data_IF_927662458895
#
_entry.id   IF_927662458895
#
_cell.length_a   1.000
_cell.length_b   1.000
_cell.length_c   1.000
_cell.angle_alpha   90.00
_cell.angle_beta   90.00
_cell.angle_gamma   90.00
#
_symmetry.space_group_name_H-M   'P 1'
#
loop_
_entity.id
_entity.type
_entity.pdbx_description
1 polymer ?
#
# COMPACT_ATOMS: atom_id res chain seq x y z
N UNK A 1 3.92 -7.59 -22.00
CA UNK A 1 4.22 -7.75 -20.60
C UNK A 1 3.86 -7.48 -19.82
N UNK A 2 3.65 -7.97 -19.03
CA UNK A 2 3.24 -7.58 -17.49
C UNK A 2 3.80 -6.86 -16.59
N UNK A 3 3.54 -5.27 -16.80
CA UNK A 3 4.31 -4.18 -15.71
C UNK A 3 3.36 -3.87 -14.90
N UNK A 4 3.47 -3.34 -13.76
CA UNK A 4 2.93 -2.36 -12.64
C UNK A 4 2.99 -0.30 -12.86
N UNK A 5 1.77 -0.24 -12.53
CA UNK A 5 1.50 0.94 -12.40
C UNK A 5 1.20 1.65 -11.35
N UNK A 6 1.90 2.29 -10.29
CA UNK A 6 1.39 2.82 -9.60
C UNK A 6 1.21 4.21 -9.51
N UNK A 7 -0.30 4.82 -9.21
CA UNK A 7 -0.76 5.93 -9.32
C UNK A 7 -0.90 7.05 -7.77
N UNK A 8 0.59 7.66 -8.01
CA UNK A 8 0.42 8.40 -6.79
C UNK A 8 0.47 9.79 -6.42
N UNK A 9 0.01 10.05 -5.60
CA UNK A 9 -0.55 11.81 -5.42
C UNK A 9 -0.94 12.18 -4.36
N UNK A 10 -1.37 13.45 -4.16
CA UNK A 10 -2.11 13.88 -2.89
C UNK A 10 -3.54 13.63 -3.01
N UNK A 11 -4.50 13.76 -2.18
CA UNK A 11 -5.79 13.80 -2.15
C UNK A 11 -6.68 14.58 -3.36
N UNK A 12 -7.56 14.43 -3.38
CA UNK A 12 -7.91 15.44 -4.97
C UNK A 12 -7.32 15.68 -6.08
N UNK A 13 -5.99 14.97 -6.03
CA UNK A 13 -5.19 15.20 -7.93
C UNK A 13 -5.58 14.26 -8.55
N UNK A 14 -6.75 13.95 -8.53
CA UNK A 14 -7.36 13.21 -9.66
C UNK A 14 -7.04 11.65 -9.67
N UNK A 15 -6.46 11.28 -8.53
CA UNK A 15 -5.77 9.59 -8.73
C UNK A 15 -6.44 8.58 -8.96
N UNK A 16 -8.22 8.46 -8.70
CA UNK A 16 -8.92 7.27 -9.32
C UNK A 16 -9.47 7.92 -10.79
N UNK A 17 -9.48 8.78 -11.10
CA UNK A 17 -9.74 9.68 -12.65
C UNK A 17 -8.42 8.63 -13.12
N UNK A 18 -7.39 8.82 -13.27
CA UNK A 18 -6.52 8.49 -13.81
C UNK A 18 -6.41 6.95 -13.84
N UNK A 19 -6.68 6.12 -12.76
CA UNK A 19 -6.75 4.96 -12.33
C UNK A 19 -8.30 4.25 -13.30
N UNK A 20 -8.87 5.28 -12.91
CA UNK A 20 -10.39 4.86 -14.08
C UNK A 20 -9.77 4.88 -15.41
N UNK A 21 -9.36 5.61 -16.00
CA UNK A 21 -8.68 5.63 -17.62
C UNK A 21 -7.68 4.74 -18.04
N UNK A 22 -6.44 4.47 -17.25
CA UNK A 22 -6.04 3.37 -17.09
C UNK A 22 -6.76 1.76 -17.32
N UNK A 23 -7.39 1.69 -16.66
CA UNK A 23 -8.37 0.79 -15.98
C UNK A 23 -8.91 -0.01 -17.29
N UNK A 24 -9.55 1.32 -18.01
CA UNK A 24 -9.93 1.22 -19.54
C UNK A 24 -9.75 0.89 -20.42
N UNK A 25 -7.84 1.23 -20.34
CA UNK A 25 -7.03 1.27 -21.35
C UNK A 25 -6.50 -0.18 -21.39
N UNK A 26 -6.67 -0.78 -20.41
CA UNK A 26 -5.75 -2.16 -19.95
C UNK A 26 -6.68 -2.52 -19.41
N UNK A 27 -7.87 -3.43 -19.92
CA UNK A 27 -8.72 -4.25 -19.21
C UNK A 27 -8.44 -5.88 -18.68
N UNK A 28 -7.30 -5.93 -19.44
CA UNK A 28 -6.84 -7.29 -18.50
C UNK A 28 -5.81 -6.85 -16.96
N UNK A 29 -5.63 -5.67 -17.45
CA UNK A 29 -4.80 -5.13 -15.20
C UNK A 29 -6.03 -5.22 -14.40
N UNK A 30 -5.16 -5.88 -13.16
CA UNK A 30 -5.73 -6.04 -12.12
C UNK A 30 -5.83 -4.48 -11.32
N UNK A 31 -6.79 -3.69 -10.90
CA UNK A 31 -6.86 -2.77 -10.39
C UNK A 31 -7.05 -2.89 -8.86
N UNK A 32 -5.97 -2.44 -7.80
CA UNK A 32 -6.21 -2.43 -6.44
C UNK A 32 -6.47 -0.67 -6.16
N UNK A 33 -7.36 -0.56 -5.51
CA UNK A 33 -7.73 1.01 -5.10
C UNK A 33 -7.43 1.09 -3.69
N UNK A 34 -7.35 1.87 -3.00
CA UNK A 34 -7.20 2.59 -1.48
C UNK A 34 -7.81 1.77 -0.86
N UNK A 35 -7.24 0.93 0.24
CA UNK A 35 -7.51 0.29 1.22
C UNK A 35 -8.19 -0.80 0.91
N UNK A 36 -8.19 -1.64 -0.28
CA UNK A 36 -7.96 -2.77 -0.75
C UNK A 36 -6.98 -3.48 -0.03
N UNK A 37 -7.08 -4.71 0.06
CA UNK A 37 -5.91 -5.95 0.54
C UNK A 37 -4.98 -5.93 -1.43
N UNK A 38 -3.56 -5.25 -0.43
CA UNK A 38 -2.61 -5.48 -2.10
C UNK A 38 -1.47 -5.91 -1.43
N UNK A 39 -1.18 -6.71 -2.66
CA UNK A 39 0.51 -7.40 -2.52
C UNK A 39 1.46 -7.00 -2.02
N UNK A 40 1.45 -5.32 -1.87
CA UNK A 40 2.95 -4.61 -2.20
C UNK A 40 3.03 -3.63 -0.96
N UNK A 41 1.07 -3.09 0.10
CA UNK A 41 0.73 -2.06 0.77
C UNK A 41 -0.26 -2.71 1.31
N UNK A 42 -0.28 -2.13 2.93
CA UNK A 42 -1.00 -2.77 3.73
C UNK A 42 -1.41 -1.66 4.88
N UNK A 43 -1.70 -0.48 4.04
CA UNK A 43 -2.82 0.79 4.86
C UNK A 43 -4.02 0.35 4.93
N UNK A 44 -4.68 0.74 5.95
CA UNK A 44 -6.05 0.39 6.78
C UNK A 44 -6.39 -1.23 6.52
N UNK A 45 -5.34 -2.34 6.65
CA UNK A 45 -5.21 -3.35 7.11
C UNK A 45 -4.27 -3.64 8.43
N UNK A 46 -4.71 -4.69 9.42
CA UNK A 46 -4.25 -4.97 10.49
C UNK A 46 -3.23 -6.08 9.93
N UNK A 47 -2.15 -5.98 10.98
CA UNK A 47 -0.97 -6.99 10.32
C UNK A 47 -0.77 -7.85 11.46
N UNK A 48 -0.95 -8.84 12.02
CA UNK A 48 -1.17 -9.57 13.27
C UNK A 48 -0.66 -10.98 12.63
N UNK A 49 -0.30 -11.37 14.13
CA UNK A 49 0.25 -12.80 14.17
C UNK A 49 -1.07 -14.01 14.59
N UNK A 50 -0.21 -15.09 14.56
CA UNK A 50 -1.96 -16.30 14.53
C UNK A 50 -2.63 -15.75 16.00
N UNK A 51 -1.92 -15.81 16.99
CA UNK A 51 -2.77 -15.20 18.34
C UNK A 51 -3.17 -14.33 18.53
N UNK A 52 -2.36 -13.13 18.03
CA UNK A 52 -3.64 -11.84 18.07
C UNK A 52 -4.59 -12.29 16.95
N UNK A 53 -4.85 -12.86 15.84
CA UNK A 53 -5.75 -13.39 15.14
C UNK A 53 -6.82 -14.32 16.01
N UNK A 54 -6.74 -15.13 16.09
CA UNK A 54 -7.33 -16.12 16.93
C UNK A 54 -7.85 -15.51 18.15
N UNK A 55 -7.43 -14.28 18.65
CA UNK A 55 -7.93 -13.42 19.79
C UNK A 55 -9.21 -12.49 19.05
N UNK A 56 -8.67 -11.80 18.19
CA UNK A 56 -9.78 -10.94 17.52
C UNK A 56 -10.89 -11.84 16.64
N UNK A 57 -10.60 -12.90 16.25
CA UNK A 57 -11.92 -13.64 16.17
C UNK A 57 -12.85 -14.50 17.30
N UNK A 58 -12.32 -14.57 18.08
CA UNK A 58 -12.89 -14.89 19.60
C UNK A 58 -13.01 -13.21 20.20
N UNK A 59 -13.10 -12.24 20.23
CA UNK A 59 -13.55 -10.95 20.90
C UNK A 59 -14.32 -10.47 19.84
N UNK A 60 -14.21 -10.56 18.41
CA UNK A 60 -15.67 -9.97 17.53
C UNK A 60 -16.24 -11.34 17.21
N UNK A 61 -16.60 -12.12 17.83
CA UNK A 61 -17.57 -13.50 17.25
C UNK A 61 -18.93 -13.32 16.34
N UNK A 62 -19.54 -12.48 16.74
CA UNK A 62 -20.43 -11.75 15.06
C UNK A 62 -19.83 -11.95 14.19
N UNK A 63 -18.79 -11.50 14.04
CA UNK A 63 -18.27 -10.79 12.81
C UNK A 63 -17.06 -12.06 12.33
N UNK A 64 -17.20 -13.46 12.69
CA UNK A 64 -16.27 -14.01 12.40
C UNK A 64 -16.39 -14.68 10.53
N UNK A 65 -16.96 -14.82 10.05
CA UNK A 65 -17.27 -14.38 8.90
C UNK A 65 -16.85 -13.83 8.14
N UNK A 66 -17.05 -12.08 8.32
CA UNK A 66 -16.45 -11.30 7.75
C UNK A 66 -15.30 -11.02 7.73
N UNK A 67 -14.60 -11.33 8.96
CA UNK A 67 -13.34 -11.20 9.28
C UNK A 67 -12.28 -12.45 8.47
N UNK A 68 -13.09 -13.62 8.19
CA UNK A 68 -12.26 -14.67 7.45
C UNK A 68 -12.36 -14.48 5.93
N UNK A 69 -13.33 -13.47 5.48
CA UNK A 69 -13.89 -13.23 4.41
C UNK A 69 -12.66 -12.17 3.51
N UNK A 70 -12.45 -11.30 4.81
CA UNK A 70 -11.24 -10.12 4.48
C UNK A 70 -9.97 -10.29 4.69
N UNK A 71 -9.84 -11.83 5.18
CA UNK A 71 -8.26 -11.69 5.73
C UNK A 71 -7.48 -12.55 4.86
N UNK A 72 -6.44 -12.53 4.48
CA UNK A 72 -5.70 -12.99 4.03
C UNK A 72 -4.16 -13.22 4.56
N UNK A 73 -3.94 -15.22 4.85
CA UNK A 73 -2.80 -15.68 5.58
C UNK A 73 -1.64 -15.15 4.60
N UNK A 74 -0.67 -14.88 4.92
CA UNK A 74 0.49 -14.55 4.63
C UNK A 74 1.72 -15.49 5.42
N UNK A 75 2.64 -16.39 4.88
CA UNK A 75 3.80 -17.31 5.70
C UNK A 75 3.68 -16.58 7.00
N UNK A 76 3.70 -15.99 7.57
CA UNK A 76 4.24 -15.33 9.02
C UNK A 76 2.81 -14.51 9.73
N UNK A 77 2.07 -13.94 9.09
CA UNK A 77 0.90 -12.98 9.19
C UNK A 77 -0.31 -13.22 9.03
N UNK A 78 -1.37 -12.48 9.21
CA UNK A 78 -2.93 -11.88 9.01
C UNK A 78 -3.24 -10.74 8.44
N UNK A 79 -3.51 -10.36 7.31
CA UNK A 79 -3.63 -9.57 6.53
C UNK A 79 -5.26 -9.14 7.02
N UNK A 80 -5.74 -8.44 7.51
CA UNK A 80 -7.18 -8.07 7.80
C UNK A 80 -7.59 -6.75 7.20
N UNK A 81 -8.30 -6.63 5.96
CA UNK A 81 -8.50 -5.38 5.36
C UNK A 81 -10.00 -5.43 5.91
N UNK A 82 -9.62 -4.50 7.51
CA UNK A 82 -10.63 -4.48 8.09
C UNK A 82 -12.08 -3.45 8.05
N UNK A 83 -11.40 -2.16 7.56
CA UNK A 83 -12.18 -1.23 6.67
C UNK A 83 -13.00 -1.86 5.51
N UNK A 84 -13.27 -2.64 4.96
CA UNK A 84 -14.05 -3.43 4.05
C UNK A 84 -15.08 -4.12 5.06
N UNK A 85 -15.17 -4.48 6.02
CA UNK A 85 -16.09 -4.57 7.25
C UNK A 85 -17.34 -4.00 7.58
N UNK A 86 -17.88 -3.82 6.55
CA UNK A 86 -19.38 -2.84 7.44
C UNK A 86 -19.98 -3.48 8.67
N UNK A 87 -19.85 -3.09 9.97
CA UNK A 87 -20.23 -3.22 11.25
C UNK A 87 -20.67 -1.91 12.14
N UNK A 88 -21.80 -2.41 12.69
CA UNK A 88 -22.10 -1.31 13.78
C UNK A 88 -21.70 -1.82 15.46
N UNK A 89 -20.68 -2.89 15.37
CA UNK A 89 -20.05 -2.67 16.69
C UNK A 89 -19.20 -1.72 16.87
N UNK A 90 -19.89 -1.37 17.90
CA UNK A 90 -18.55 0.38 18.54
C UNK A 90 -17.29 -0.42 18.53
N UNK A 91 -16.22 0.55 18.18
CA UNK A 91 -14.98 0.25 18.73
C UNK A 91 -14.31 -0.63 17.93
N UNK A 92 -15.09 -1.45 17.18
CA UNK A 92 -14.84 -2.55 16.07
C UNK A 92 -13.08 -2.27 15.14
N UNK A 93 -13.55 -1.21 14.32
CA UNK A 93 -12.45 -0.25 13.40
C UNK A 93 -11.05 0.14 14.09
N UNK A 94 -11.69 0.79 14.98
CA UNK A 94 -10.59 1.76 15.77
C UNK A 94 -9.77 0.33 16.85
N UNK A 95 -10.04 -0.49 17.32
CA UNK A 95 -8.96 -1.54 17.81
C UNK A 95 -8.63 -2.08 16.66
N UNK A 96 -9.11 -2.22 15.61
CA UNK A 96 -8.01 -2.61 14.45
C UNK A 96 -7.37 -1.93 14.11
N UNK A 97 -7.69 -0.92 14.10
CA UNK A 97 -6.73 0.22 13.28
C UNK A 97 -4.71 0.27 14.33
N UNK A 98 -4.97 -0.33 15.51
CA UNK A 98 -3.65 -0.22 16.35
C UNK A 98 -2.87 -1.21 15.76
N UNK A 99 -3.30 -2.47 15.17
CA UNK A 99 -2.77 -3.72 14.46
C UNK A 99 -2.08 -3.10 13.05
N UNK A 100 -2.51 -2.13 12.77
CA UNK A 100 -1.62 -1.47 11.34
C UNK A 100 -0.20 -1.52 11.11
N UNK A 101 0.46 -1.51 10.27
CA UNK A 101 2.08 -1.32 10.27
C UNK A 101 2.49 0.51 10.65
N UNK A 102 1.13 1.00 9.68
CA UNK A 102 1.22 2.77 10.15
C UNK A 102 0.57 2.73 11.26
N UNK A 103 0.47 4.39 11.04
CA UNK A 103 0.41 5.04 12.35
C UNK A 103 1.61 5.07 13.84
N UNK A 104 2.61 4.95 13.58
CA UNK A 104 3.61 4.81 14.71
C UNK A 104 3.40 3.50 15.60
N UNK A 105 2.39 2.19 14.73
CA UNK A 105 1.78 1.26 16.04
C UNK A 105 3.53 0.22 15.40
N UNK A 106 4.07 0.61 15.00
CA UNK A 106 5.68 -0.35 14.60
C UNK A 106 6.80 0.70 14.66
N UNK A 107 8.02 0.21 15.30
CA UNK A 107 8.98 0.79 15.48
C UNK A 107 9.44 1.17 13.95
N UNK A 108 10.52 2.29 13.84
CA UNK A 108 11.20 2.11 12.05
C UNK A 108 11.85 0.84 11.52
N UNK A 109 12.46 -0.06 12.04
CA UNK A 109 12.96 -1.27 12.26
C UNK A 109 12.07 -2.28 11.18
N UNK A 110 10.57 -2.52 12.26
CA UNK A 110 9.93 -3.43 11.39
C UNK A 110 9.16 -3.00 10.30
N UNK A 111 8.74 -1.41 10.80
CA UNK A 111 8.33 -1.14 9.34
C UNK A 111 8.73 -1.23 8.20
N UNK A 112 10.08 -1.10 8.24
CA UNK A 112 10.88 -0.82 7.04
C UNK A 112 10.98 -2.15 6.64
N UNK A 113 11.59 -3.13 7.28
CA UNK A 113 11.28 -4.90 7.12
C UNK A 113 10.24 -4.86 6.47
N UNK A 114 8.79 -4.84 6.90
CA UNK A 114 7.81 -5.37 6.45
C UNK A 114 7.88 -4.57 4.98
N UNK A 115 7.65 -3.75 4.99
CA UNK A 115 7.79 -2.61 3.54
C UNK A 115 8.79 -3.50 2.44
N UNK A 116 10.02 -3.74 2.76
CA UNK A 116 10.67 -4.24 1.47
C UNK A 116 10.47 -6.04 1.75
N UNK A 117 10.10 -6.47 2.41
CA UNK A 117 10.22 -7.76 2.44
C UNK A 117 8.76 -8.10 1.28
N UNK A 118 7.22 -6.91 1.40
CA UNK A 118 6.55 -7.27 0.58
C UNK A 118 7.16 -7.23 -1.08
N UNK A 119 7.27 -5.68 -1.10
CA UNK A 119 8.19 -5.53 -2.40
C UNK A 119 8.80 -6.31 -3.02
N UNK A 120 10.14 -7.11 -2.37
CA UNK A 120 10.53 -8.07 -2.40
C UNK A 120 10.08 -9.43 -2.88
N UNK A 121 8.75 -9.93 -2.18
CA UNK A 121 8.34 -11.31 -2.75
C UNK A 121 7.54 -10.92 -3.73
N UNK A 122 6.75 -10.09 -3.98
CA UNK A 122 6.04 -9.19 -5.15
C UNK A 122 6.50 -9.58 -6.34
N UNK A 123 5.78 -10.01 -7.22
CA UNK A 123 5.69 -10.08 -8.97
C UNK A 123 4.88 -9.53 -9.80
N UNK A 124 5.44 -8.45 -10.38
CA UNK A 124 4.49 -7.36 -11.26
C UNK A 124 3.33 -8.79 -12.39
N UNK A 125 2.20 -8.44 -12.53
CA UNK A 125 1.35 -9.70 -13.09
C UNK A 125 0.41 -8.28 -13.94
N UNK A 126 0.65 -7.32 -14.14
CA UNK A 126 -1.06 -6.11 -14.99
C UNK A 126 -1.50 -5.84 -13.63
N UNK A 127 -0.76 -5.30 -13.14
CA UNK A 127 -1.48 -4.00 -11.74
C UNK A 127 -1.74 -2.37 -12.09
N UNK A 128 -2.47 -1.84 -11.49
CA UNK A 128 -2.55 -0.70 -11.37
C UNK A 128 -3.18 -0.65 -9.98
N UNK A 129 -2.43 0.53 -9.50
CA UNK A 129 -2.25 0.74 -8.09
C UNK A 129 -2.58 2.04 -7.77
N UNK A 130 -3.25 1.98 -6.82
CA UNK A 130 -3.92 3.84 -6.00
C UNK A 130 -3.13 3.82 -4.68
N UNK A 131 -2.25 4.91 -4.76
CA UNK A 131 -1.47 4.95 -3.29
C UNK A 131 -0.86 3.62 -2.77
N UNK A 132 0.12 3.35 -3.55
CA UNK A 132 0.70 2.04 -2.44
C UNK A 132 2.55 1.89 -2.44
N UNK A 133 2.49 3.10 -2.99
CA UNK A 133 4.39 3.10 -3.30
C UNK A 133 4.55 4.30 -2.45
N UNK A 134 3.79 5.57 -2.49
CA UNK A 134 4.71 6.77 -1.82
C UNK A 134 3.90 7.17 -0.55
N UNK A 135 2.41 7.64 -0.92
CA UNK A 135 2.30 8.51 0.26
C UNK A 135 2.20 7.77 1.53
N UNK A 136 1.47 6.84 1.92
CA UNK A 136 1.22 6.40 3.38
C UNK A 136 2.49 5.94 4.21
N UNK A 137 3.39 5.39 3.27
CA UNK A 137 5.14 4.86 3.39
C UNK A 137 5.73 6.29 4.09
N UNK A 138 5.61 7.47 3.30
CA UNK A 138 6.14 9.12 2.90
C UNK A 138 5.78 9.06 4.91
N UNK A 139 4.02 9.62 4.85
CA UNK A 139 3.34 9.97 5.71
C UNK A 139 3.81 9.49 7.03
N UNK A 140 3.96 7.86 7.46
CA UNK A 140 4.38 7.46 8.75
C UNK A 140 5.87 7.20 8.74
N UNK A 141 6.61 7.31 8.21
CA UNK A 141 8.60 8.00 8.23
C UNK A 141 8.10 9.50 8.98
N UNK A 142 7.63 9.80 8.21
CA UNK A 142 7.87 11.76 8.32
C UNK A 142 6.57 12.19 9.71
N UNK A 143 5.49 11.46 9.82
CA UNK A 143 4.77 12.06 10.85
C UNK A 143 4.89 11.48 12.25
N UNK A 144 5.10 10.58 12.12
CA UNK A 144 4.78 8.99 13.20
C UNK A 144 6.54 8.71 13.33
N UNK A 145 6.76 8.33 12.60
CA UNK A 145 8.58 7.87 13.25
C UNK A 145 9.51 9.03 12.98
N UNK A 146 9.32 10.36 12.40
CA UNK A 146 9.65 11.27 12.31
C UNK A 146 11.35 10.93 11.97
N UNK A 147 11.44 10.40 11.21
CA UNK A 147 12.48 10.17 9.78
C UNK A 147 13.05 11.57 9.27
N UNK A 148 14.43 11.31 9.27
CA UNK A 148 15.22 13.20 8.71
C UNK A 148 14.62 12.57 6.79
N UNK A 149 14.93 13.59 6.26
CA UNK A 149 14.63 13.21 5.02
C UNK A 149 15.56 12.51 3.97
N UNK A 150 17.28 12.89 4.15
CA UNK A 150 18.31 11.68 3.92
C UNK A 150 17.43 9.99 4.20
N UNK A 151 17.33 10.01 5.22
CA UNK A 151 17.12 8.54 5.23
C UNK A 151 15.86 7.87 4.69
N UNK A 152 15.07 9.11 4.80
CA UNK A 152 13.53 8.49 3.83
C UNK A 152 14.28 7.81 2.99
N UNK A 153 15.26 9.26 2.06
CA UNK A 153 15.82 8.68 0.97
C UNK A 153 16.49 7.40 0.66
N UNK A 154 17.61 7.54 1.71
CA UNK A 154 18.10 5.81 1.88
C UNK A 154 17.34 4.98 1.98
N UNK A 155 15.89 4.85 2.66
CA UNK A 155 14.92 3.78 2.27
C UNK A 155 14.53 3.97 0.87
N UNK A 156 14.16 4.94 0.32
CA UNK A 156 13.38 4.43 -1.11
C UNK A 156 14.88 4.11 -2.04
N UNK A 157 16.43 4.27 -1.86
CA UNK A 157 17.17 3.73 -2.55
C UNK A 157 17.52 2.14 -2.42
N UNK A 158 17.04 1.84 -1.15
CA UNK A 158 16.95 0.30 -0.95
C UNK A 158 15.66 -0.21 -1.48
N UNK A 159 14.68 0.02 -1.31
CA UNK A 159 13.63 -0.27 -2.35
C UNK A 159 13.79 0.09 -3.48
N UNK A 160 14.45 0.85 -4.41
CA UNK A 160 14.50 0.78 -5.53
C UNK A 160 15.37 -0.53 -6.07
N UNK A 161 16.27 -0.92 -5.11
CA UNK A 161 17.43 -2.04 -5.53
C UNK A 161 16.63 -3.11 -4.97
N UNK A 162 15.61 -3.72 -4.47
CA UNK A 162 14.13 -4.74 -4.19
C UNK A 162 13.41 -4.96 -5.63
N UNK A 163 13.51 -3.56 -6.31
CA UNK A 163 12.63 -3.34 -7.51
C UNK A 163 13.04 -3.52 -8.79
N UNK A 164 14.84 -3.66 -8.44
CA UNK A 164 15.38 -4.37 -9.76
C UNK A 164 14.90 -5.54 -10.56
N UNK A 165 14.96 -5.54 -11.92
CA UNK A 165 14.32 -6.45 -12.59
C UNK A 165 12.76 -6.63 -12.93
N UNK A 166 11.93 -6.18 -11.98
CA UNK A 166 10.50 -5.39 -12.01
C UNK A 166 10.24 -4.68 -12.98
N UNK A 167 9.20 -4.97 -13.08
CA UNK A 167 8.59 -3.76 -14.75
C UNK A 167 7.85 -2.45 -13.97
N UNK A 168 8.58 -1.55 -13.42
CA UNK A 168 7.28 -1.13 -12.56
C UNK A 168 7.17 0.20 -13.91
N UNK A 169 6.09 1.33 -13.34
CA UNK A 169 5.87 2.85 -13.84
C UNK A 169 4.98 3.45 -12.44
N UNK A 170 5.73 4.31 -12.12
CA UNK A 170 5.09 5.75 -11.53
C UNK A 170 5.00 6.86 -11.68
N UNK A 171 2.97 6.97 -11.89
CA UNK A 171 2.68 8.09 -11.63
C UNK A 171 2.55 9.09 -11.20
N UNK A 172 2.98 10.30 -11.21
CA UNK A 172 3.60 11.39 -9.64
C UNK A 172 3.24 13.32 -10.07
N UNK A 173 2.84 13.10 -9.01
CA UNK A 173 2.85 14.15 -8.62
C UNK A 173 4.19 15.50 -7.95
N UNK A 174 4.61 14.49 -7.47
CA UNK A 174 5.90 14.45 -6.07
C UNK A 174 6.94 14.50 -6.74
N UNK A 175 8.45 15.31 -5.74
CA UNK A 175 9.42 15.14 -6.19
C UNK A 175 10.48 14.45 -5.61
N UNK A 176 10.45 13.60 -4.47
CA UNK A 176 10.94 12.88 -3.80
C UNK A 176 11.51 11.52 -4.58
N UNK A 177 10.19 10.69 -5.75
CA UNK A 177 10.32 9.82 -6.30
C UNK A 177 11.26 9.98 -7.79
N UNK A 178 10.87 11.71 -8.22
CA UNK A 178 11.86 11.62 -9.34
C UNK A 178 13.05 11.60 -8.86
N UNK A 179 14.20 12.08 -7.96
CA UNK A 179 15.27 11.86 -7.55
C UNK A 179 15.94 10.52 -6.77
N UNK A 180 14.85 9.52 -6.58
CA UNK A 180 15.16 8.27 -6.65
C UNK A 180 14.68 7.25 -7.80
N UNK A 181 13.92 7.63 -8.53
CA UNK A 181 13.31 6.64 -9.44
C UNK A 181 13.47 7.48 -11.16
N UNK A 182 13.83 8.66 -11.26
CA UNK A 182 14.51 8.93 -12.15
C UNK A 182 13.79 8.52 -13.61
N UNK A 183 13.89 7.38 -14.73
CA UNK A 183 13.24 7.37 -15.80
C UNK A 183 12.40 6.80 -15.58
N UNK A 184 12.10 5.58 -14.58
CA UNK A 184 10.67 5.00 -13.99
C UNK A 184 9.47 6.15 -13.72
N UNK A 185 9.74 7.24 -13.17
CA UNK A 185 8.81 8.33 -13.03
C UNK A 185 8.45 9.07 -14.00
N UNK A 186 6.90 9.17 -14.67
CA UNK A 186 6.37 9.99 -15.13
C UNK A 186 5.33 11.39 -14.46
N UNK A 187 5.97 12.33 -14.34
CA UNK A 187 5.87 13.34 -13.60
C UNK A 187 4.17 13.93 -14.55
N UNK A 188 3.17 13.66 -14.22
CA UNK A 188 2.19 14.58 -15.02
C UNK A 188 1.71 15.80 -14.55
N UNK A 189 2.02 16.76 -15.52
CA UNK A 189 1.50 18.40 -14.71
C UNK A 189 0.18 19.14 -15.11
N UNK A 190 -0.22 17.85 -15.84
CA UNK A 190 -1.62 18.19 -16.59
C UNK A 190 -2.39 17.25 -17.34
N UNK A 191 -3.95 17.34 -17.21
CA UNK A 191 -4.61 15.99 -17.64
C UNK A 191 -4.94 16.15 -19.58
N UNK A 192 -3.92 17.08 -19.74
CA UNK A 192 -3.39 16.93 -21.17
C UNK A 192 -2.51 15.97 -21.55
N UNK A 193 -1.20 15.90 -20.75
CA UNK A 193 -0.03 15.37 -20.78
C UNK A 193 -0.41 13.56 -20.39
N UNK A 194 -1.73 13.26 -20.34
CA UNK A 194 -2.34 11.64 -19.77
C UNK A 194 -2.16 11.03 -21.43
N UNK A 195 -0.94 9.53 -20.94
CA UNK A 195 -0.99 9.01 -22.14
C UNK A 195 -2.36 8.60 -22.93
N UNK A 196 -1.75 8.55 -23.96
CA UNK A 196 -3.04 8.02 -25.16
C UNK A 196 -3.38 6.70 -25.18
#
# INVERSE_FOLDING_TARGET
MERAIFVEGLQGAGKSTMVNRLSQKNPEYTVYREGDYVPVELAWCAYVDQETYQMLFEKYSGLKEEIYKNTVREEDAYVIAYTKILTKIPGFHKDLEQYEIYNGNKSREQFEEIVLKRYQRWNPKGEIFECAFLQNILENMLLYLQVEEEEILDFYRRLKEVLVGKKTEILLEHRILKEVFGKETRILRSKQEMPA
#
